data_IF_265814841707
#
_entry.id   IF_265814841707
#
_cell.length_a   1.000
_cell.length_b   1.000
_cell.length_c   1.000
_cell.angle_alpha   90.00
_cell.angle_beta   90.00
_cell.angle_gamma   90.00
#
_symmetry.space_group_name_H-M   'P 1'
#
loop_
_entity.id
_entity.type
_entity.pdbx_description
1 polymer ?
#
# COMPACT_ATOMS: atom_id res chain seq x y z
N UNK A 1 -26.62 -27.85 13.58
CA UNK A 1 -26.31 -27.86 12.38
C UNK A 1 -24.57 -27.60 12.74
N UNK A 2 -23.59 -28.22 11.78
CA UNK A 2 -22.53 -28.15 11.81
C UNK A 2 -22.23 -26.59 10.85
N UNK A 3 -21.05 -25.70 11.69
CA UNK A 3 -20.72 -24.35 11.33
C UNK A 3 -19.91 -24.85 10.55
N UNK A 4 -19.80 -24.58 8.79
CA UNK A 4 -19.00 -24.80 7.78
C UNK A 4 -17.98 -23.90 8.11
N UNK A 5 -16.75 -24.11 8.59
CA UNK A 5 -15.97 -22.80 8.99
C UNK A 5 -15.24 -22.74 7.81
N UNK A 6 -14.98 -21.60 7.24
CA UNK A 6 -14.50 -21.44 5.43
C UNK A 6 -12.78 -22.04 5.93
N UNK A 7 -12.58 -23.11 4.88
CA UNK A 7 -11.14 -23.56 4.87
C UNK A 7 -10.37 -22.14 3.80
N UNK A 8 -9.33 -22.15 4.51
CA UNK A 8 -8.37 -21.15 4.14
C UNK A 8 -7.88 -21.59 2.61
N UNK A 9 -7.37 -23.11 2.47
CA UNK A 9 -7.11 -23.27 0.78
C UNK A 9 -7.73 -22.73 0.37
N UNK A 10 -7.86 -22.26 -1.04
CA UNK A 10 -9.31 -21.37 -1.90
C UNK A 10 -8.90 -22.95 -2.82
N UNK A 11 -7.77 -23.76 -3.26
CA UNK A 11 -8.07 -24.79 -4.22
C UNK A 11 -6.60 -25.26 -4.29
N UNK A 12 -6.01 -26.44 -4.80
CA UNK A 12 -4.64 -26.95 -4.42
C UNK A 12 -4.59 -27.92 -5.92
N UNK A 13 -2.87 -26.95 -6.85
CA UNK A 13 -2.68 -27.36 -8.07
C UNK A 13 -1.72 -28.62 -7.53
N UNK A 14 -1.73 -29.57 -7.15
CA UNK A 14 -0.83 -30.75 -7.00
C UNK A 14 -0.53 -30.82 -5.03
N UNK A 15 0.85 -30.19 -5.06
CA UNK A 15 1.60 -30.25 -4.06
C UNK A 15 1.66 -28.67 -3.60
N UNK A 16 1.17 -27.67 -4.72
CA UNK A 16 0.90 -26.27 -4.18
C UNK A 16 0.00 -26.00 -3.51
N UNK A 17 -0.45 -25.08 -2.14
CA UNK A 17 -1.80 -25.07 -1.91
C UNK A 17 -2.17 -23.05 -1.64
N UNK A 18 -2.57 -23.16 -2.81
CA UNK A 18 -3.04 -21.73 -2.95
C UNK A 18 -4.09 -21.44 -1.33
N UNK A 19 -4.23 -20.24 -1.14
CA UNK A 19 -4.34 -19.63 -0.01
C UNK A 19 -6.14 -18.49 -0.36
N UNK A 20 -6.75 -18.34 0.01
CA UNK A 20 -7.69 -17.14 0.20
C UNK A 20 -6.79 -15.75 0.22
N UNK A 21 -6.03 -16.03 1.81
CA UNK A 21 -5.53 -14.67 2.16
C UNK A 21 -4.72 -14.28 1.23
N UNK A 22 -3.99 -14.60 -0.03
CA UNK A 22 -2.75 -14.19 -0.95
C UNK A 22 -4.27 -13.93 -2.18
N UNK A 23 -5.07 -14.59 -2.23
CA UNK A 23 -5.53 -14.18 -3.42
C UNK A 23 -6.38 -12.56 -3.10
N UNK A 24 -7.00 -12.55 -1.86
CA UNK A 24 -7.62 -11.12 -1.26
C UNK A 24 -6.87 -10.55 -1.39
N UNK A 25 -5.71 -10.68 -1.06
CA UNK A 25 -4.38 -9.28 -0.83
C UNK A 25 -4.08 -8.66 -2.08
N UNK A 26 -3.94 -9.83 -3.65
CA UNK A 26 -3.70 -9.58 -4.66
C UNK A 26 -4.56 -8.87 -5.39
N UNK A 27 -5.82 -9.73 -5.20
CA UNK A 27 -7.29 -8.69 -5.17
C UNK A 27 -7.26 -7.57 -5.14
N UNK A 28 -6.88 -6.73 -3.64
CA UNK A 28 -6.34 -5.96 -3.34
C UNK A 28 -6.14 -4.72 -3.53
N UNK A 29 -4.74 -5.27 -4.30
CA UNK A 29 -3.51 -4.12 -4.87
C UNK A 29 -4.17 -4.23 -6.09
N UNK A 30 -4.78 -5.36 -7.41
CA UNK A 30 -5.12 -4.94 -8.21
C UNK A 30 -6.53 -3.83 -8.30
N UNK A 31 -7.08 -3.75 -7.12
CA UNK A 31 -8.46 -2.78 -6.96
C UNK A 31 -8.06 -1.81 -7.03
N UNK A 32 -7.24 -1.81 -5.98
CA UNK A 32 -6.25 0.18 -5.80
C UNK A 32 -5.59 0.73 -6.56
N UNK A 33 -4.43 -0.68 -7.35
CA UNK A 33 -3.99 0.03 -8.97
C UNK A 33 -4.95 0.32 -9.48
N UNK A 34 -5.86 -0.02 -10.37
CA UNK A 34 -6.90 0.12 -11.07
C UNK A 34 -7.75 1.61 -10.69
N UNK A 35 -7.92 2.01 -9.43
CA UNK A 35 -8.04 3.23 -9.11
C UNK A 35 -7.33 3.98 -8.93
N UNK A 36 -6.60 3.92 -8.55
CA UNK A 36 -4.60 4.33 -8.89
C UNK A 36 -5.07 5.12 -10.25
N UNK A 37 -4.83 4.28 -11.05
CA UNK A 37 -4.57 4.57 -12.56
C UNK A 37 -5.75 5.62 -13.22
N UNK A 38 -7.24 5.11 -12.64
CA UNK A 38 -8.27 6.10 -12.83
C UNK A 38 -7.67 7.46 -12.49
N UNK A 39 -7.52 7.37 -11.13
CA UNK A 39 -7.65 8.69 -10.90
C UNK A 39 -6.36 9.87 -11.42
N UNK A 40 -5.16 8.61 -11.82
CA UNK A 40 -4.03 9.37 -12.19
C UNK A 40 -4.41 10.14 -13.65
N UNK A 41 -5.42 9.12 -14.33
CA UNK A 41 -5.29 10.05 -15.96
C UNK A 41 -6.32 11.54 -15.67
N UNK A 42 -6.60 11.42 -14.63
CA UNK A 42 -7.11 13.33 -14.13
C UNK A 42 -6.17 14.04 -14.42
N UNK A 43 -4.72 13.56 -13.76
CA UNK A 43 -3.86 14.39 -13.72
C UNK A 43 -3.05 14.26 -15.01
N UNK A 44 -3.26 13.74 -16.01
CA UNK A 44 -2.75 13.37 -17.21
C UNK A 44 -1.21 12.53 -16.99
N UNK A 45 -1.27 11.35 -15.98
CA UNK A 45 -0.46 10.85 -15.79
C UNK A 45 -0.47 9.45 -16.25
N UNK A 46 0.57 8.77 -17.24
CA UNK A 46 0.38 7.84 -18.14
C UNK A 46 0.25 6.28 -17.07
N UNK A 47 -0.84 5.46 -17.67
CA UNK A 47 -1.44 4.06 -16.33
C UNK A 47 0.39 3.35 -16.43
N UNK A 48 1.28 3.47 -17.01
CA UNK A 48 2.57 2.41 -17.45
C UNK A 48 2.84 3.31 -16.36
N UNK A 49 3.40 4.16 -15.66
CA UNK A 49 3.99 4.91 -14.54
C UNK A 49 3.09 4.13 -13.17
N UNK A 50 2.30 3.92 -13.10
CA UNK A 50 1.64 3.50 -12.09
C UNK A 50 1.59 1.57 -11.79
N UNK A 51 1.33 1.21 -13.40
CA UNK A 51 2.64 -0.26 -13.55
C UNK A 51 3.71 -0.34 -12.90
N UNK A 52 4.56 0.37 -13.48
CA UNK A 52 5.38 0.03 -13.40
C UNK A 52 6.38 0.61 -11.82
N UNK A 53 5.25 1.15 -11.10
CA UNK A 53 5.40 1.94 -9.61
C UNK A 53 5.18 0.36 -9.05
N UNK A 54 4.04 -0.35 -9.49
CA UNK A 54 4.12 -1.56 -8.40
C UNK A 54 5.24 -2.60 -9.09
N UNK A 55 5.52 -2.65 -10.16
CA UNK A 55 6.27 -3.75 -11.00
C UNK A 55 7.77 -3.79 -10.39
N UNK A 56 7.86 -2.36 -9.90
CA UNK A 56 9.43 -2.39 -8.96
C UNK A 56 9.46 -2.15 -7.88
N UNK A 57 7.89 -1.64 -7.10
CA UNK A 57 7.38 -1.32 -5.68
C UNK A 57 7.49 -2.89 -4.70
N UNK A 58 6.98 -3.91 -5.68
CA UNK A 58 6.66 -5.24 -5.24
C UNK A 58 7.61 -6.18 -4.71
N UNK A 59 8.71 -6.06 -5.63
CA UNK A 59 10.00 -6.94 -5.43
C UNK A 59 10.92 -6.18 -4.71
N UNK A 60 11.14 -5.11 -4.63
CA UNK A 60 11.85 -4.04 -3.79
C UNK A 60 10.96 -4.07 -2.52
N UNK A 61 9.79 -4.10 -1.84
CA UNK A 61 9.02 -4.50 -0.72
C UNK A 61 10.19 -6.04 -0.01
N UNK A 62 9.78 -7.21 -0.86
CA UNK A 62 9.74 -8.70 -0.75
C UNK A 62 11.26 -8.59 -0.31
N UNK A 63 11.80 -8.29 -1.11
CA UNK A 63 13.59 -7.96 -1.22
C UNK A 63 13.89 -7.38 0.27
N UNK A 64 13.78 -6.20 0.48
CA UNK A 64 13.88 -5.86 1.88
C UNK A 64 12.85 -5.96 3.13
N UNK A 65 12.07 -6.16 3.13
CA UNK A 65 11.26 -7.51 3.65
C UNK A 65 12.43 -8.83 4.11
N UNK A 66 12.97 -9.89 3.22
CA UNK A 66 13.50 -10.25 3.69
C UNK A 66 14.70 -10.06 4.57
N UNK A 67 15.61 -9.46 3.87
CA UNK A 67 16.90 -8.09 4.52
C UNK A 67 16.66 -7.92 5.64
N UNK A 68 15.48 -7.07 6.14
CA UNK A 68 14.86 -6.77 7.53
C UNK A 68 14.96 -8.31 8.45
N UNK A 69 14.17 -9.08 8.12
CA UNK A 69 13.75 -10.29 8.85
C UNK A 69 15.23 -10.83 9.10
N UNK A 70 16.02 -11.09 8.19
CA UNK A 70 16.79 -12.06 8.18
C UNK A 70 18.55 -11.06 9.08
N UNK A 71 18.28 -9.78 8.87
CA UNK A 71 19.01 -9.13 9.77
C UNK A 71 19.06 -8.99 11.58
N UNK A 72 17.41 -9.05 11.76
CA UNK A 72 16.83 -9.37 13.57
C UNK A 72 16.78 -10.82 14.02
N UNK A 73 17.20 -11.78 12.75
CA UNK A 73 17.28 -12.97 13.13
C UNK A 73 18.64 -13.69 12.70
N UNK A 74 19.97 -12.86 12.68
CA UNK A 74 21.16 -13.29 12.25
C UNK A 74 21.85 -14.46 12.61
N UNK A 75 21.50 -14.72 14.23
CA UNK A 75 21.79 -16.13 14.50
C UNK A 75 21.08 -17.50 13.87
N UNK A 76 20.05 -17.50 13.40
CA UNK A 76 19.18 -18.19 12.87
C UNK A 76 19.90 -19.03 11.63
N UNK A 77 20.56 -17.43 10.63
CA UNK A 77 20.66 -17.86 9.13
C UNK A 77 22.67 -17.87 9.20
N UNK A 78 23.08 -17.62 10.18
CA UNK A 78 24.42 -17.06 10.15
C UNK A 78 25.35 -19.14 9.59
N UNK A 79 24.91 -19.99 10.02
CA UNK A 79 25.64 -21.16 9.17
C UNK A 79 24.76 -21.79 8.47
N UNK A 80 23.64 -21.23 8.13
CA UNK A 80 23.64 -21.48 6.57
C UNK A 80 22.59 -20.55 5.84
N UNK A 81 23.59 -20.07 4.72
CA UNK A 81 23.36 -18.74 4.37
C UNK A 81 22.45 -19.01 3.27
N UNK A 82 22.02 -19.80 2.45
CA UNK A 82 21.74 -20.39 1.85
C UNK A 82 19.69 -20.27 1.84
N UNK A 83 20.01 -20.42 3.99
CA UNK A 83 17.76 -20.05 3.69
C UNK A 83 17.69 -18.74 4.00
N UNK A 84 18.78 -17.79 3.93
CA UNK A 84 18.30 -15.90 3.70
C UNK A 84 17.21 -16.25 2.05
N UNK A 85 17.58 -17.01 0.98
CA UNK A 85 16.76 -17.02 0.26
C UNK A 85 15.41 -17.50 0.20
N UNK A 86 15.15 -18.51 1.40
CA UNK A 86 13.99 -19.12 1.42
C UNK A 86 12.73 -18.46 1.86
N UNK A 87 12.14 -17.64 0.82
CA UNK A 87 11.10 -17.04 1.33
C UNK A 87 9.79 -17.60 1.59
N UNK A 88 10.19 -19.29 0.55
CA UNK A 88 8.61 -19.97 0.56
C UNK A 88 8.84 -20.28 1.89
N UNK A 89 9.87 -20.38 3.15
CA UNK A 89 9.74 -20.82 4.44
C UNK A 89 9.02 -19.85 5.39
N UNK A 90 8.17 -18.58 4.70
CA UNK A 90 8.23 -17.61 5.53
C UNK A 90 8.89 -16.81 6.03
N UNK A 91 8.92 -15.82 6.98
CA UNK A 91 10.11 -15.06 7.31
C UNK A 91 10.13 -13.31 6.96
N UNK A 92 9.19 -12.87 6.81
CA UNK A 92 8.91 -11.61 5.75
C UNK A 92 8.44 -10.37 6.92
N UNK A 93 9.24 -9.14 7.18
CA UNK A 93 8.86 -8.39 8.11
C UNK A 93 8.36 -7.35 7.47
N UNK A 94 6.99 -7.12 8.10
CA UNK A 94 6.30 -6.17 7.31
C UNK A 94 7.18 -4.69 7.40
N UNK A 95 8.01 -4.35 8.74
CA UNK A 95 8.78 -2.93 8.51
C UNK A 95 9.95 -2.75 7.49
N UNK A 96 10.33 -3.62 6.94
CA UNK A 96 11.20 -4.11 5.73
C UNK A 96 10.42 -4.13 4.37
N UNK A 97 9.35 -4.58 4.26
CA UNK A 97 8.30 -3.99 3.34
C UNK A 97 8.13 -2.83 3.01
N UNK A 98 7.48 -2.04 4.17
CA UNK A 98 7.48 -1.18 4.11
C UNK A 98 8.56 0.76 3.52
N UNK A 99 9.51 0.05 4.60
CA UNK A 99 11.02 0.74 4.07
C UNK A 99 11.25 0.32 2.66
N UNK A 100 11.29 -0.12 2.00
CA UNK A 100 11.82 -1.24 0.48
C UNK A 100 10.99 -0.57 -0.61
N UNK A 101 9.59 -0.18 -0.51
CA UNK A 101 8.42 0.04 -1.04
C UNK A 101 8.65 1.91 -1.13
N UNK A 102 8.74 2.08 0.02
CA UNK A 102 9.21 3.98 0.18
C UNK A 102 10.14 4.45 -0.37
N UNK A 103 11.63 3.73 -0.17
CA UNK A 103 12.51 3.79 -0.79
C UNK A 103 12.70 3.76 -2.84
N UNK A 104 12.12 2.93 -3.23
CA UNK A 104 11.41 2.45 -4.31
C UNK A 104 10.99 3.32 -4.91
N UNK A 105 9.41 4.12 -4.08
CA UNK A 105 8.69 5.30 -4.65
C UNK A 105 9.63 6.45 -4.60
N UNK A 106 10.39 6.38 -4.07
CA UNK A 106 11.43 7.79 -3.97
C UNK A 106 12.33 7.89 -5.27
N UNK A 107 13.14 6.76 -4.81
CA UNK A 107 13.77 6.83 -6.10
C UNK A 107 12.85 7.04 -7.56
N UNK A 108 12.15 6.12 -8.16
CA UNK A 108 11.40 6.37 -9.15
C UNK A 108 10.40 7.05 -9.30
N UNK A 109 9.75 7.97 -8.54
CA UNK A 109 9.03 9.77 -8.33
C UNK A 109 9.57 9.91 -9.47
N UNK A 110 11.13 10.20 -8.68
CA UNK A 110 12.36 11.42 -8.89
C UNK A 110 13.19 11.22 -10.30
N UNK A 111 13.17 9.87 -10.57
CA UNK A 111 13.60 9.39 -12.02
C UNK A 111 12.66 9.31 -13.18
N UNK A 112 11.45 9.81 -13.10
CA UNK A 112 10.03 10.19 -13.60
C UNK A 112 10.00 11.82 -13.61
N UNK A 113 10.87 12.41 -12.96
CA UNK A 113 10.57 14.07 -13.06
C UNK A 113 9.09 13.90 -12.07
N UNK A 114 8.22 13.18 -11.37
CA UNK A 114 7.29 13.53 -10.63
C UNK A 114 7.74 14.23 -9.16
N UNK A 115 6.61 14.53 -8.66
CA UNK A 115 6.95 15.04 -7.34
C UNK A 115 6.67 14.09 -6.44
N UNK A 116 7.64 12.72 -5.58
CA UNK A 116 6.94 12.24 -4.22
C UNK A 116 5.67 12.43 -3.96
N UNK A 117 5.69 13.55 -3.07
CA UNK A 117 4.44 14.02 -2.16
C UNK A 117 2.93 13.78 -3.32
N UNK A 118 3.09 14.44 -3.86
CA UNK A 118 1.91 14.37 -5.31
C UNK A 118 1.55 13.21 -5.75
N UNK A 119 2.54 12.27 -5.93
CA UNK A 119 2.09 10.83 -6.22
C UNK A 119 1.99 10.48 -5.00
N UNK A 120 2.48 10.13 -3.59
CA UNK A 120 1.56 9.61 -2.86
C UNK A 120 0.42 9.95 -2.20
N UNK A 121 0.29 11.44 -2.42
CA UNK A 121 -1.11 11.97 -2.00
C UNK A 121 -2.06 11.10 -3.01
N UNK A 122 -1.95 10.85 -4.04
CA UNK A 122 -3.10 9.94 -4.83
C UNK A 122 -3.41 8.64 -4.77
N UNK A 123 -1.68 8.09 -4.00
CA UNK A 123 -1.82 6.26 -3.94
C UNK A 123 -2.50 6.59 -2.28
N UNK A 124 -2.68 7.58 -1.73
CA UNK A 124 -3.45 7.47 0.27
C UNK A 124 -4.68 6.69 -0.09
N UNK A 125 -5.70 7.08 -0.79
CA UNK A 125 -6.68 7.07 -0.47
C UNK A 125 -7.05 5.56 -1.12
N UNK A 126 -6.49 4.98 -2.04
CA UNK A 126 -6.04 3.88 -2.68
C UNK A 126 -5.36 2.86 -1.62
N UNK A 127 -4.54 3.21 -1.26
CA UNK A 127 -3.82 2.07 0.08
C UNK A 127 -4.95 1.50 1.41
N UNK A 128 -5.85 2.40 1.65
CA UNK A 128 -6.89 2.02 2.53
C UNK A 128 -7.91 1.63 1.77
N UNK A 129 -7.72 1.28 0.17
CA UNK A 129 -9.00 0.07 -0.62
C UNK A 129 -8.01 -1.37 -0.61
N UNK A 130 -6.75 -0.70 -0.81
CA UNK A 130 -6.27 -2.69 -0.55
C UNK A 130 -6.50 -3.04 1.28
N UNK A 131 -6.06 -1.90 2.03
CA UNK A 131 -6.67 -2.55 3.67
C UNK A 131 -7.95 -3.04 3.78
N UNK A 132 -8.69 -2.24 2.99
CA UNK A 132 -9.99 -2.60 3.34
C UNK A 132 -10.62 -4.12 2.93
N UNK A 133 -9.83 -4.47 1.78
CA UNK A 133 -10.15 -5.78 1.41
C UNK A 133 -9.20 -6.61 1.39
N UNK A 134 -7.82 -6.36 2.32
CA UNK A 134 -7.17 -7.54 2.65
C UNK A 134 -7.31 -7.95 3.78
N UNK A 135 -8.28 -7.03 4.57
CA UNK A 135 -8.86 -7.78 6.31
C UNK A 135 -9.41 -8.90 6.21
N UNK A 136 -10.11 -8.96 4.90
CA UNK A 136 -11.35 -10.40 4.55
C UNK A 136 -10.18 -11.50 4.98
N UNK A 137 -9.03 -11.20 4.31
CA UNK A 137 -7.96 -12.40 4.51
C UNK A 137 -7.94 -12.96 5.93
N UNK A 138 -7.73 -12.19 7.24
CA UNK A 138 -7.83 -12.48 8.39
C UNK A 138 -9.17 -12.73 8.88
N UNK A 139 -10.28 -12.64 8.02
CA UNK A 139 -11.18 -13.61 8.13
C UNK A 139 -11.55 -14.80 7.80
N UNK A 140 -10.93 -15.15 6.81
CA UNK A 140 -10.76 -16.21 6.21
C UNK A 140 -9.77 -17.46 7.02
N UNK A 141 -8.58 -16.69 7.77
CA UNK A 141 -7.97 -17.63 8.25
C UNK A 141 -7.94 -17.94 9.71
N UNK A 142 -9.39 -16.86 9.95
CA UNK A 142 -9.57 -16.77 11.67
C UNK A 142 -8.33 -16.13 12.41
N UNK A 143 -7.79 -15.30 12.17
CA UNK A 143 -6.80 -14.48 12.75
C UNK A 143 -6.96 -12.75 13.17
N UNK A 144 -6.20 -12.56 13.93
CA UNK A 144 -6.38 -10.58 14.44
C UNK A 144 -7.22 -10.61 14.61
N UNK A 145 -8.37 -11.31 15.40
CA UNK A 145 -9.28 -11.01 16.24
C UNK A 145 -9.47 -10.43 17.05
N UNK A 146 -10.00 -10.04 18.24
CA UNK A 146 -10.72 -9.05 18.90
C UNK A 146 -10.85 -10.28 20.56
N UNK A 147 -11.14 -9.52 21.83
CA UNK A 147 -11.43 -10.50 22.82
C UNK A 147 -12.62 -10.89 22.54
N UNK A 148 -12.95 -11.72 23.45
CA UNK A 148 -14.16 -12.59 23.76
C UNK A 148 -15.33 -11.70 23.82
N UNK A 149 -16.13 -12.01 23.13
CA UNK A 149 -17.69 -11.17 23.43
C UNK A 149 -19.01 -12.91 23.56
N UNK A 150 -20.15 -12.49 23.60
CA UNK A 150 -21.26 -13.15 23.67
C UNK A 150 -21.91 -12.86 21.74
N UNK A 151 -22.71 -14.00 21.49
CA UNK A 151 -23.00 -14.38 20.61
C UNK A 151 -24.29 -13.34 20.51
N UNK A 152 -25.20 -12.68 21.35
CA UNK A 152 -25.90 -11.89 21.30
C UNK A 152 -25.36 -10.82 21.07
N UNK A 153 -24.15 -10.27 21.42
CA UNK A 153 -23.55 -8.89 20.75
C UNK A 153 -23.29 -9.02 19.69
N UNK A 154 -23.33 -9.94 18.56
CA UNK A 154 -22.60 -10.15 16.91
C UNK A 154 -24.45 -9.91 16.34
N UNK A 155 -25.22 -10.66 16.58
CA UNK A 155 -26.38 -11.03 16.27
C UNK A 155 -27.65 -9.69 17.00
N UNK A 156 -27.18 -9.16 18.11
CA UNK A 156 -28.22 -8.29 18.42
C UNK A 156 -28.12 -7.12 18.44
N UNK A 157 -26.35 -6.88 18.68
CA UNK A 157 -26.24 -5.10 18.76
C UNK A 157 -25.09 -5.01 17.72
N UNK A 158 -24.62 -6.01 16.97
CA UNK A 158 -24.07 -5.23 15.82
C UNK A 158 -24.84 -6.00 14.53
N UNK A 159 -25.60 -7.08 14.38
CA UNK A 159 -26.65 -7.05 13.54
C UNK A 159 -25.83 -8.28 12.53
N UNK A 160 -24.79 -8.61 12.79
CA UNK A 160 -23.97 -9.70 11.44
C UNK A 160 -24.60 -10.24 11.13
N UNK A 161 -24.69 -10.85 10.14
CA UNK A 161 -24.86 -12.35 9.71
C UNK A 161 -23.87 -13.42 9.63
N UNK A 162 -24.71 -14.62 9.00
CA UNK A 162 -24.54 -15.77 10.02
C UNK A 162 -23.59 -15.98 9.90
N UNK A 163 -23.10 -15.80 8.56
CA UNK A 163 -21.36 -16.12 8.12
C UNK A 163 -20.46 -15.34 8.83
N UNK A 164 -20.55 -13.99 9.08
CA UNK A 164 -19.82 -13.81 9.64
C UNK A 164 -19.57 -14.02 11.47
N UNK A 165 -20.99 -13.95 11.95
CA UNK A 165 -20.82 -14.64 13.30
C UNK A 165 -20.29 -16.08 13.16
N UNK A 166 -20.71 -17.50 12.42
CA UNK A 166 -19.99 -18.70 12.78
C UNK A 166 -18.09 -18.50 12.59
N UNK A 167 -17.92 -17.54 11.20
CA UNK A 167 -16.59 -17.71 11.19
C UNK A 167 -15.95 -16.92 12.15
N UNK A 168 -16.79 -16.12 13.18
CA UNK A 168 -15.98 -15.29 14.12
C UNK A 168 -15.93 -16.47 15.56
N UNK A 169 -16.89 -17.85 15.34
CA UNK A 169 -16.80 -18.63 16.23
C UNK A 169 -15.42 -19.48 15.98
N UNK A 170 -14.35 -19.25 17.38
CA UNK A 170 -12.93 -19.79 17.16
C UNK A 170 -13.05 -20.43 18.30
N UNK A 171 -12.92 -22.14 18.04
CA UNK A 171 -12.62 -23.04 18.68
C UNK A 171 -13.94 -23.01 19.92
N UNK A 172 -15.14 -22.54 19.43
CA UNK A 172 -16.14 -22.48 20.56
C UNK A 172 -16.91 -21.09 21.49
N UNK A 173 -15.74 -20.04 21.06
CA UNK A 173 -15.38 -18.79 21.83
C UNK A 173 -15.77 -17.81 20.54
N UNK A 174 -17.00 -16.65 20.71
CA UNK A 174 -17.11 -15.59 19.79
C UNK A 174 -16.08 -14.40 20.03
N UNK A 175 -15.80 -14.20 19.35
CA UNK A 175 -15.12 -12.97 19.54
C UNK A 175 -15.30 -11.78 18.28
N UNK A 176 -14.75 -10.47 18.85
CA UNK A 176 -15.21 -9.22 18.44
C UNK A 176 -14.57 -9.29 16.71
N UNK A 177 -15.32 -8.68 15.99
CA UNK A 177 -14.45 -8.76 14.24
C UNK A 177 -14.02 -7.60 13.93
N UNK A 178 -12.52 -7.83 14.47
CA UNK A 178 -11.93 -6.81 14.35
C UNK A 178 -11.22 -6.79 12.77
N UNK A 179 -11.31 -7.53 11.85
CA UNK A 179 -11.30 -7.11 10.14
C UNK A 179 -12.24 -6.62 9.42
N UNK A 180 -14.08 -6.90 10.72
CA UNK A 180 -14.92 -5.55 9.85
C UNK A 180 -14.75 -4.52 10.15
N UNK A 181 -13.91 -4.29 11.60
CA UNK A 181 -14.08 -2.89 12.51
C UNK A 181 -12.86 -1.98 11.18
N UNK A 182 -11.84 -2.86 10.95
CA UNK A 182 -10.86 -2.22 10.17
C UNK A 182 -11.22 -1.93 8.65
N UNK A 183 -12.13 -2.78 8.31
CA UNK A 183 -12.84 -2.59 6.39
C UNK A 183 -12.96 -1.37 6.93
N UNK A 184 -14.30 -1.18 7.64
CA UNK A 184 -15.44 -0.04 7.59
C UNK A 184 -14.45 1.20 8.38
N UNK A 185 -13.54 0.82 8.84
CA UNK A 185 -12.32 2.30 9.12
C UNK A 185 -11.91 2.75 8.02
N UNK A 186 -11.10 1.65 6.86
CA UNK A 186 -10.71 1.90 6.04
C UNK A 186 -11.22 2.67 4.79
N UNK A 187 -12.74 2.17 4.96
CA UNK A 187 -13.71 2.35 3.65
C UNK A 187 -14.08 3.60 4.04
N UNK A 188 -14.52 4.22 5.24
CA UNK A 188 -14.50 5.62 6.07
C UNK A 188 -13.63 6.55 5.49
N UNK A 189 -12.12 6.11 5.67
CA UNK A 189 -10.92 6.81 5.47
C UNK A 189 -11.05 6.87 3.90
N UNK A 190 -10.91 6.12 3.25
CA UNK A 190 -11.29 6.42 1.43
C UNK A 190 -12.20 7.28 0.98
N UNK A 191 -13.50 7.61 2.01
CA UNK A 191 -14.32 8.41 1.50
C UNK A 191 -13.97 10.32 2.38
N UNK A 192 -13.38 9.98 3.18
CA UNK A 192 -12.83 11.16 4.41
C UNK A 192 -11.50 11.54 3.36
N UNK A 193 -10.65 10.92 2.61
CA UNK A 193 -9.77 11.48 2.01
C UNK A 193 -10.25 11.76 0.64
N UNK A 194 -11.20 11.31 0.08
CA UNK A 194 -11.76 11.56 -1.13
C UNK A 194 -12.40 13.03 -1.09
N UNK A 195 -13.21 13.14 0.06
CA UNK A 195 -13.75 14.29 0.44
C UNK A 195 -12.68 15.44 0.79
N UNK A 196 -11.64 15.30 1.21
CA UNK A 196 -10.84 16.02 1.72
C UNK A 196 -9.72 16.61 0.78
N UNK A 197 -9.43 15.59 -0.33
CA UNK A 197 -8.36 16.38 -1.40
C UNK A 197 -9.50 17.38 -2.75
N UNK A 198 -10.32 17.30 -2.54
CA UNK A 198 -11.41 18.20 -3.24
C UNK A 198 -11.31 19.72 -2.31
N UNK A 199 -10.94 20.06 -1.50
CA UNK A 199 -10.60 20.91 -0.82
C UNK A 199 -9.75 22.29 -1.10
N UNK A 200 -9.85 23.10 -1.58
CA UNK A 200 -8.57 24.36 -2.03
C UNK A 200 -7.44 24.58 -1.18
N UNK A 201 -7.87 24.23 0.06
CA UNK A 201 -6.52 24.53 0.88
C UNK A 201 -5.69 23.23 1.13
N UNK A 202 -5.72 22.09 0.49
CA UNK A 202 -5.37 20.99 0.71
C UNK A 202 -3.58 21.24 -0.34
N UNK A 203 -2.76 21.18 0.70
CA UNK A 203 -1.55 20.92 -0.29
C UNK A 203 -0.83 19.85 -0.39
N UNK A 204 0.10 19.63 -1.09
CA UNK A 204 1.09 18.59 -1.53
C UNK A 204 1.63 18.04 -0.28
N UNK A 205 1.45 16.38 -0.47
CA UNK A 205 1.56 15.80 0.61
C UNK A 205 0.83 15.53 1.88
N UNK A 206 -0.64 16.39 2.08
CA UNK A 206 -1.03 16.67 3.18
C UNK A 206 -2.26 15.05 3.10
N UNK A 207 -2.28 14.88 1.66
CA UNK A 207 -3.55 13.31 1.72
C UNK A 207 -2.93 12.39 2.04
N UNK A 208 -1.80 12.31 1.84
CA UNK A 208 -0.55 11.25 2.37
C UNK A 208 -0.20 11.60 4.24
N UNK A 209 -0.45 12.21 4.30
CA UNK A 209 0.05 13.04 5.84
C UNK A 209 -1.33 12.45 6.69
N UNK A 210 -2.49 12.78 6.13
CA UNK A 210 -3.96 12.79 6.69
C UNK A 210 -4.20 11.43 6.80
N UNK A 211 -3.90 10.30 5.54
CA UNK A 211 -3.85 8.96 5.81
C UNK A 211 -3.02 8.39 6.99
N UNK A 212 -1.35 8.50 6.95
CA UNK A 212 -1.47 8.35 8.15
C UNK A 212 -1.80 8.72 9.75
N UNK A 213 -2.43 9.83 9.70
CA UNK A 213 -2.87 10.23 10.95
C UNK A 213 -3.83 9.28 11.03
N UNK A 214 -5.24 8.65 9.99
CA UNK A 214 -6.75 8.54 9.77
C UNK A 214 -5.90 6.50 10.19
N UNK A 215 -4.79 6.37 9.95
CA UNK A 215 -4.66 5.09 9.71
C UNK A 215 -4.10 4.66 11.20
N UNK A 216 -3.55 5.85 11.57
CA UNK A 216 -2.92 6.30 13.49
C UNK A 216 -4.10 5.97 14.28
N UNK A 217 -5.02 6.58 14.08
CA UNK A 217 -6.61 6.67 14.73
C UNK A 217 -7.10 5.42 14.89
N UNK A 218 -7.52 4.71 13.40
CA UNK A 218 -7.58 3.43 13.63
C UNK A 218 -6.93 2.48 14.39
N UNK A 219 -5.99 2.67 14.29
CA UNK A 219 -5.01 1.26 14.46
C UNK A 219 -5.00 1.39 16.24
N UNK A 220 -4.68 2.49 17.02
CA UNK A 220 -4.90 2.76 18.20
C UNK A 220 -5.74 2.34 19.00
N UNK A 221 -6.85 2.82 18.47
CA UNK A 221 -8.28 1.78 19.21
C UNK A 221 -8.60 0.96 18.67
N UNK A 222 -8.48 0.06 17.14
CA UNK A 222 -8.83 -1.56 17.07
C UNK A 222 -7.70 -2.38 17.70
N UNK A 223 -6.58 -1.63 17.56
CA UNK A 223 -5.55 -2.49 17.84
C UNK A 223 -5.98 -2.91 19.73
N UNK A 224 -6.22 -2.01 20.90
CA UNK A 224 -6.72 -2.00 21.82
C UNK A 224 -7.94 -3.64 22.19
N UNK A 225 -8.25 -3.79 21.76
CA UNK A 225 -9.54 -4.67 20.99
C UNK A 225 -8.68 -6.64 20.49
N UNK A 226 -7.97 -6.09 19.96
CA UNK A 226 -6.82 -7.86 20.02
C UNK A 226 -6.22 -8.19 20.87
N UNK A 227 -6.19 -9.75 20.67
CA UNK A 227 -5.66 -10.41 21.91
C UNK A 227 -4.34 -10.78 21.39
N UNK A 228 -3.56 -10.73 19.83
CA UNK A 228 -2.30 -11.24 19.39
C UNK A 228 -1.21 -10.21 19.24
N UNK A 229 -1.36 -8.74 20.23
CA UNK A 229 -0.38 -7.80 19.97
C UNK A 229 0.76 -8.06 20.34
N UNK A 230 1.56 -7.10 19.78
CA UNK A 230 3.03 -7.06 19.93
C UNK A 230 3.27 -6.41 21.64
N UNK A 231 4.23 -6.47 22.43
CA UNK A 231 3.91 -5.69 24.01
C UNK A 231 5.01 -5.55 24.30
N UNK A 232 5.20 -4.30 24.97
CA UNK A 232 6.51 -4.19 25.61
C UNK A 232 6.14 -3.95 27.34
N UNK A 233 7.15 -4.03 28.03
CA UNK A 233 7.13 -3.49 29.69
C UNK A 233 7.46 -1.91 29.61
N UNK A 234 6.44 -0.97 29.55
CA UNK A 234 6.73 0.32 29.95
C UNK A 234 6.33 1.51 31.05
N UNK A 235 6.56 2.24 31.40
CA UNK A 235 6.25 2.63 32.66
C UNK A 235 4.72 2.91 32.81
N UNK A 236 4.48 3.11 34.23
CA UNK A 236 3.14 3.32 34.65
C UNK A 236 2.42 4.77 34.04
N UNK A 237 2.97 5.55 34.01
CA UNK A 237 2.37 7.19 33.44
C UNK A 237 2.41 6.90 32.15
N UNK A 238 3.30 6.36 31.03
CA UNK A 238 2.61 5.75 29.69
C UNK A 238 1.34 5.15 29.66
N UNK A 239 1.51 3.83 30.27
CA UNK A 239 0.55 3.03 30.67
C UNK A 239 -1.33 3.80 30.76
N UNK A 240 -0.75 4.64 31.98
CA UNK A 240 -2.00 5.13 32.29
C UNK A 240 -2.67 6.43 31.33
N UNK A 241 -1.29 6.97 30.32
CA UNK A 241 -1.96 7.67 29.22
C UNK A 241 -2.75 6.78 27.77
N UNK A 242 -1.99 5.98 27.26
CA UNK A 242 -2.55 4.98 26.61
C UNK A 242 -4.21 4.61 26.97
N UNK A 243 -4.56 4.32 28.27
CA UNK A 243 -5.61 3.42 28.67
C UNK A 243 -6.61 4.64 28.65
N UNK A 244 -6.00 6.00 29.39
CA UNK A 244 -7.11 7.16 29.70
C UNK A 244 -7.26 7.56 27.83
N UNK A 245 -6.55 7.23 26.85
CA UNK A 245 -6.57 8.04 25.21
C UNK A 245 -7.75 6.87 24.99
N UNK A 246 -7.59 5.92 25.42
CA UNK A 246 -8.78 4.52 24.88
C UNK A 246 -9.84 4.25 25.52
N UNK A 247 -9.85 5.26 26.49
CA UNK A 247 -11.36 4.71 27.89
C UNK A 247 -12.51 5.37 27.18
N UNK A 248 -13.00 6.09 25.58
CA UNK A 248 -14.07 6.60 25.16
C UNK A 248 -15.22 5.04 24.85
N UNK A 249 -13.98 4.53 24.27
CA UNK A 249 -14.91 3.14 24.01
C UNK A 249 -15.31 2.15 24.50
N UNK A 250 -15.10 2.21 26.02
CA UNK A 250 -15.94 1.73 26.82
C UNK A 250 -17.12 1.95 27.13
N UNK A 251 -17.58 3.33 26.70
CA UNK A 251 -18.68 4.51 26.48
C UNK A 251 -19.53 3.23 25.26
N UNK A 252 -18.99 3.11 24.13
CA UNK A 252 -19.77 1.78 22.86
C UNK A 252 -19.89 0.41 23.51
N UNK A 253 -19.92 -0.02 24.80
CA UNK A 253 -19.45 -1.10 25.36
C UNK A 253 -18.11 -1.84 24.89
N UNK A 254 -17.05 -1.37 24.50
CA UNK A 254 -15.85 -2.32 23.67
C UNK A 254 -15.26 -2.28 25.11
N UNK A 255 -14.19 -3.34 25.29
CA UNK A 255 -13.78 -3.85 26.37
C UNK A 255 -12.03 -4.58 25.37
N UNK A 256 -10.47 -3.58 26.54
CA UNK A 256 -9.63 -3.96 25.52
C UNK A 256 -9.07 -5.44 25.88
N UNK A 257 -8.81 -6.37 24.87
CA UNK A 257 -8.09 -7.27 24.67
C UNK A 257 -7.46 -7.76 25.45
N UNK A 258 -7.27 -8.83 26.41
CA UNK A 258 -6.23 -9.33 27.32
C UNK A 258 -5.20 -9.20 26.68
N UNK A 259 -3.99 -8.87 27.99
CA UNK A 259 -2.35 -9.19 27.55
C UNK A 259 -2.05 -10.18 28.28
N UNK A 260 -1.69 -11.15 27.53
CA UNK A 260 -0.58 -12.22 28.22
C UNK A 260 0.05 -11.98 29.63
N UNK A 261 -0.20 -12.10 30.51
CA UNK A 261 0.78 -11.56 32.02
C UNK A 261 1.85 -12.10 31.95
N UNK A 262 3.02 -10.92 31.79
CA UNK A 262 4.30 -11.31 31.80
C UNK A 262 5.19 -10.91 30.54
N UNK A 263 4.31 -10.44 29.49
CA UNK A 263 4.54 -10.25 27.89
C UNK A 263 5.07 -8.38 27.75
N UNK A 264 4.45 -7.92 28.75
CA UNK A 264 4.86 -6.48 28.97
C UNK A 264 3.05 -5.84 29.17
N UNK A 265 2.66 -4.57 29.33
CA UNK A 265 2.17 -3.81 29.61
C UNK A 265 1.30 -2.65 28.24
N UNK A 266 2.17 -2.74 27.44
CA UNK A 266 1.09 -1.41 26.23
C UNK A 266 2.00 -2.20 25.06
N UNK A 267 0.75 -2.12 24.25
CA UNK A 267 0.96 -2.73 23.07
C UNK A 267 1.73 -1.62 22.22
N UNK A 268 2.84 -2.29 21.49
CA UNK A 268 3.87 -1.45 20.17
C UNK A 268 3.16 -0.64 19.07
N UNK A 269 1.99 -1.67 18.39
CA UNK A 269 1.23 -0.87 17.72
C UNK A 269 0.64 0.60 18.22
N UNK A 270 -0.17 0.19 19.77
CA UNK A 270 -0.65 2.17 19.83
C UNK A 270 0.63 2.84 20.14
N UNK A 271 1.66 2.93 20.62
CA UNK A 271 2.36 3.80 20.70
C UNK A 271 2.97 4.44 19.10
N UNK A 272 3.29 3.53 18.54
CA UNK A 272 3.74 3.68 16.80
C UNK A 272 2.21 4.24 16.38
N UNK A 273 1.23 4.32 16.79
CA UNK A 273 0.48 5.03 16.14
C UNK A 273 0.25 6.26 16.59
N UNK A 274 0.23 6.70 18.02
CA UNK A 274 0.51 8.53 18.49
C UNK A 274 1.78 8.71 18.20
N UNK A 275 2.67 7.88 17.81
CA UNK A 275 3.84 8.83 17.24
C UNK A 275 4.01 8.94 15.94
N UNK A 276 3.57 8.06 15.17
CA UNK A 276 3.02 8.40 13.75
C UNK A 276 1.85 9.63 13.32
N UNK A 277 1.01 9.75 14.35
CA UNK A 277 -0.26 10.62 14.06
C UNK A 277 0.66 11.84 14.79
N UNK A 278 1.34 12.37 15.64
CA UNK A 278 2.16 13.57 15.98
C UNK A 278 2.91 13.72 14.52
N UNK A 279 3.90 12.64 14.66
CA UNK A 279 5.16 12.96 13.66
C UNK A 279 4.00 13.85 11.97
N UNK A 280 3.34 13.02 11.81
CA UNK A 280 2.30 13.46 10.36
C UNK A 280 1.83 14.77 10.61
N UNK A 281 1.44 15.18 11.72
CA UNK A 281 0.56 16.48 11.92
C UNK A 281 2.30 17.80 12.15
N UNK A 282 2.91 17.35 12.74
CA UNK A 282 4.26 17.99 12.55
C UNK A 282 4.87 18.05 11.27
N UNK A 283 4.50 17.25 10.44
CA UNK A 283 5.24 17.26 9.22
C UNK A 283 4.11 18.30 8.31
N UNK A 284 3.11 18.20 8.47
CA UNK A 284 1.94 19.12 8.07
C UNK A 284 2.04 20.65 7.90
N UNK A 285 2.90 20.91 9.61
CA UNK A 285 2.41 22.23 9.97
C UNK A 285 4.15 22.71 9.49
N UNK A 286 4.88 22.35 9.77
CA UNK A 286 7.04 22.15 9.35
C UNK A 286 6.86 22.59 7.86
N UNK A 287 6.42 21.67 6.83
CA UNK A 287 6.10 21.76 5.52
C UNK A 287 5.42 23.27 5.26
N UNK A 288 4.20 23.17 6.20
CA UNK A 288 3.50 24.85 5.46
C UNK A 288 4.45 25.63 5.54
N UNK A 289 4.68 25.76 6.77
CA UNK A 289 5.38 27.16 7.30
C UNK A 289 6.88 27.01 6.62
N UNK A 290 7.51 26.16 6.28
CA UNK A 290 8.48 26.22 5.55
C UNK A 290 8.39 26.52 3.61
N UNK A 291 7.33 26.04 3.11
CA UNK A 291 6.83 26.88 2.13
C UNK A 291 6.89 25.83 1.20
N UNK A 292 7.61 24.65 1.89
CA UNK A 292 7.90 23.30 1.32
C UNK A 292 6.51 22.34 0.26
N UNK A 293 5.37 23.45 0.62
CA UNK A 293 3.93 22.70 0.33
C UNK A 293 3.50 23.80 -1.04
N UNK A 294 3.93 24.55 -1.66
CA UNK A 294 3.63 25.14 -2.77
C UNK A 294 2.59 25.22 -3.39
N UNK A 295 2.38 24.21 -4.20
CA UNK A 295 1.55 23.34 -4.95
C UNK A 295 0.42 22.88 -4.14
N UNK A 296 -0.68 22.83 -4.29
CA UNK A 296 -2.16 22.55 -3.92
C UNK A 296 -2.17 21.17 -4.72
N UNK A 297 -3.29 20.50 -3.79
CA UNK A 297 -3.33 19.14 -4.33
C UNK A 297 -4.15 19.08 -6.01
N UNK A 298 -5.20 20.36 -5.63
CA UNK A 298 -5.57 20.15 -7.00
C UNK A 298 -4.71 20.71 -8.50
N UNK A 299 -3.99 21.08 -8.49
CA UNK A 299 -2.89 21.81 -9.15
C UNK A 299 -2.39 20.61 -10.49
N UNK A 300 -2.42 20.77 -11.93
CA UNK A 300 -1.60 20.04 -12.47
C UNK A 300 -0.09 19.22 -12.27
N UNK A 301 -0.36 17.94 -12.74
CA UNK A 301 1.03 17.13 -12.44
C UNK A 301 1.94 16.98 -13.56
N UNK A 302 2.94 17.82 -13.72
CA UNK A 302 3.80 18.02 -14.67
C UNK A 302 5.16 17.24 -13.95
N UNK A 303 5.50 16.57 -15.11
CA UNK A 303 6.74 15.59 -15.05
C UNK A 303 8.25 16.77 -15.71
N UNK A 304 9.02 17.15 -14.44
CA UNK A 304 9.99 18.12 -14.98
C UNK A 304 10.52 17.53 -16.60
N UNK A 305 10.55 16.26 -16.31
CA UNK A 305 11.59 15.69 -17.59
C UNK A 305 10.64 15.96 -19.21
N UNK A 306 9.74 15.95 -18.98
CA UNK A 306 8.59 16.58 -20.13
C UNK A 306 8.52 18.00 -20.48
N UNK A 307 8.53 18.57 -19.33
CA UNK A 307 8.42 19.88 -19.38
C UNK A 307 9.63 19.98 -20.59
N UNK A 308 10.68 19.86 -19.77
CA UNK A 308 12.30 20.12 -20.08
C UNK A 308 12.74 19.69 -21.62
N UNK A 309 11.87 18.66 -22.34
CA UNK A 309 11.71 18.23 -23.70
C UNK A 309 10.78 18.89 -24.67
N UNK A 310 10.05 19.13 -24.06
CA UNK A 310 8.99 20.04 -24.89
C UNK A 310 9.38 21.89 -25.44
N UNK A 311 10.88 22.24 -24.07
CA UNK A 311 10.48 23.52 -24.24
C UNK A 311 12.19 23.54 -25.07
N UNK A 312 13.01 21.94 -25.13
CA UNK A 312 13.97 22.23 -25.89
C UNK A 312 13.78 21.55 -27.59
N UNK A 313 12.09 21.25 -27.54
CA UNK A 313 11.62 21.08 -29.15
C UNK A 313 11.02 22.26 -29.78
N UNK A 314 10.56 23.29 -28.53
CA UNK A 314 9.99 24.65 -29.19
C UNK A 314 11.71 25.40 -29.44
N UNK A 315 12.57 25.75 -28.62
CA UNK A 315 14.02 25.73 -28.75
C UNK A 315 14.26 25.31 -30.69
N UNK A 316 14.13 24.28 -30.67
CA UNK A 316 14.96 23.53 -31.94
C UNK A 316 14.16 24.06 -32.69
N UNK A 317 12.81 23.96 -32.67
CA UNK A 317 11.65 24.67 -34.25
C UNK A 317 12.08 26.04 -34.14
N UNK A 318 12.49 26.73 -33.49
CA UNK A 318 12.89 28.68 -33.01
C UNK A 318 13.93 28.50 -33.81
N UNK A 319 15.16 28.15 -33.81
CA UNK A 319 16.63 28.27 -34.15
C UNK A 319 17.10 27.33 -35.16
N UNK A 320 15.79 26.48 -36.05
CA UNK A 320 15.91 25.42 -37.08
C UNK A 320 16.92 24.69 -36.99
N UNK A 321 17.18 24.48 -35.98
CA UNK A 321 18.19 23.09 -35.17
C UNK A 321 17.87 21.76 -35.66
N UNK A 322 16.93 21.16 -37.10
CA UNK A 322 16.79 19.67 -37.04
C UNK A 322 17.87 18.63 -36.24
N UNK A 323 17.92 18.32 -35.32
CA UNK A 323 18.60 17.37 -35.03
C UNK A 323 18.04 15.71 -35.61
N UNK A 324 17.79 15.73 -36.87
CA UNK A 324 17.79 14.57 -37.29
C UNK A 324 18.84 13.17 -37.04
N UNK A 325 17.86 11.91 -36.82
CA UNK A 325 18.48 11.02 -36.48
C UNK A 325 19.56 10.62 -37.24
N UNK A 326 20.83 10.59 -36.72
CA UNK A 326 22.50 10.68 -37.90
C UNK A 326 22.53 8.76 -38.50
N UNK A 327 21.56 8.78 -39.21
CA UNK A 327 21.76 7.16 -40.07
C UNK A 327 23.47 7.20 -39.88
N UNK A 328 23.82 6.04 -39.59
CA UNK A 328 24.83 5.62 -38.96
C UNK A 328 25.51 4.87 -40.98
N UNK A 329 26.61 5.76 -41.56
CA UNK A 329 26.74 5.02 -42.47
C UNK A 329 28.28 5.59 -42.43
N UNK A 330 28.82 3.55 -42.01
CA UNK A 330 30.43 3.64 -42.39
C UNK A 330 30.88 1.79 -42.02
N UNK A 331 30.16 1.14 -43.17
CA UNK A 331 31.31 -0.31 -43.25
C UNK A 331 31.16 -0.69 -44.45
N UNK A 332 32.14 -0.30 -44.99
CA UNK A 332 33.10 -0.59 -46.24
C UNK A 332 32.13 -1.86 -47.32
N UNK A 333 32.64 -1.19 -48.61
CA UNK A 333 32.31 -1.97 -49.96
C UNK A 333 33.46 -3.35 -50.13
N UNK A 334 32.43 -4.18 -50.45
CA UNK A 334 33.50 -4.89 -51.85
C UNK A 334 32.60 -6.41 -51.82
N UNK A 335 31.33 -6.41 -53.15
CA UNK A 335 31.91 -7.15 -54.24
C UNK A 335 31.08 -7.15 -55.41
N UNK A 336 31.47 -7.44 -56.32
CA UNK A 336 31.05 -7.62 -57.57
C UNK A 336 29.79 -8.15 -58.30
N UNK A 337 28.79 -7.88 -58.90
CA UNK A 337 29.04 -8.56 -60.20
C UNK A 337 26.97 -7.50 -61.02
N UNK A 338 27.69 -7.23 -62.51
CA UNK A 338 27.45 -6.74 -63.54
C UNK A 338 25.38 -6.71 -63.68
N UNK A 339 25.04 -5.29 -64.10
CA UNK A 339 23.88 -5.12 -64.96
C UNK A 339 23.38 -5.92 -65.64
N UNK A 340 21.73 -5.67 -66.15
CA UNK A 340 21.31 -4.38 -66.22
C UNK A 340 19.84 -4.25 -66.64
N UNK A 341 19.07 -3.70 -66.05
CA UNK A 341 18.05 -3.11 -66.85
C UNK A 341 16.87 -3.71 -67.46
N UNK A 342 15.65 -3.14 -67.08
CA UNK A 342 14.62 -3.15 -67.82
C UNK A 342 13.16 -2.35 -67.61
N UNK A 343 12.81 -0.88 -67.86
CA UNK A 343 11.52 -0.41 -67.71
C UNK A 343 10.25 -1.63 -67.69
N UNK A 344 9.43 -1.06 -67.25
CA UNK A 344 7.75 -0.68 -67.22
C UNK A 344 6.82 -0.42 -65.89
N UNK A 345 6.39 0.84 -65.96
CA UNK A 345 4.91 1.64 -66.16
C UNK A 345 4.16 0.44 -66.44
N UNK A 346 3.16 0.37 -65.58
CA UNK A 346 1.86 0.37 -65.57
C UNK A 346 0.95 0.76 -64.32
N UNK A 347 -0.12 1.82 -63.47
CA UNK A 347 -1.19 1.97 -63.91
C UNK A 347 -2.10 0.46 -63.23
N UNK A 348 -3.28 1.77 -62.44
CA UNK A 348 -4.24 1.00 -62.30
C UNK A 348 -4.71 0.42 -60.98
N UNK A 349 -5.24 0.86 -59.85
CA UNK A 349 -6.56 1.42 -59.58
C UNK A 349 -7.96 -0.10 -58.98
N UNK A 350 -8.37 0.15 -58.21
CA UNK A 350 -9.47 -0.80 -57.37
C UNK A 350 -8.92 -1.59 -56.64
N UNK A 351 -9.82 -1.88 -55.45
CA UNK A 351 -10.84 -1.17 -54.79
C UNK A 351 -10.21 -1.18 -52.85
#
# INVERSE_FOLDING_TARGET
>A
MGTSLINPIAFSIGALQVHWYGLILGTGALVGLLLLIREGRRFGIPQEFFMDLVLFGVPSAIIAARIYYVAFRWPDYRDNFWDVFKIWNGGIAIYGALIGSIICAIIYTRKKGYSFWRIMDLCAPYLLVGQAIGRWGNFVNQEAYGGPVEESFLRGNLHLPDFIVNQMNVNGVFHHPTFLYESIWNLVGVIALCVLRRRAFVRSGEIFFSYLIWYGIGRFFIEALRTDSLTFEGPQWLVAIVNGLWTPMTWFGFQQGAIEPGYGNIRVSQLLSLILIVAAILLIIIRRRAGLSKEHYSDPIVSSKVAQHEVDTEHDKATGSSSAPTVDSSSTAKDRYDHPKEDKIHNERKE
#
